data_IF_948957330490
#
_entry.id   IF_948957330490
#
_cell.length_a   1.000
_cell.length_b   1.000
_cell.length_c   1.000
_cell.angle_alpha   90.00
_cell.angle_beta   90.00
_cell.angle_gamma   90.00
#
_symmetry.space_group_name_H-M   'P 1'
#
loop_
_entity.id
_entity.type
_entity.pdbx_description
1 polymer ?
#
# COMPACT_ATOMS: atom_id res chain seq x y z
N UNK A 1 -0.59 -2.36 18.21
CA UNK A 1 -1.61 -1.57 17.14
C UNK A 1 -1.90 -0.72 17.86
N UNK A 2 -2.52 0.45 17.66
CA UNK A 2 -3.16 1.45 17.73
C UNK A 2 -4.73 1.58 16.93
N UNK A 3 -5.78 1.62 17.33
CA UNK A 3 -6.57 2.43 16.08
C UNK A 3 -7.71 3.29 16.65
N UNK A 4 -7.65 4.14 16.05
CA UNK A 4 -8.34 5.41 16.65
C UNK A 4 -9.73 5.70 16.25
N UNK A 5 -11.00 5.98 16.25
CA UNK A 5 -12.27 6.11 15.29
C UNK A 5 -12.49 7.62 16.28
N UNK A 6 -12.02 8.58 15.42
CA UNK A 6 -12.58 9.95 16.04
C UNK A 6 -13.20 10.78 13.94
N UNK A 7 -13.84 11.80 14.72
CA UNK A 7 -14.07 13.29 14.19
C UNK A 7 -12.67 13.56 13.52
N UNK A 8 -12.23 13.99 12.64
CA UNK A 8 -10.72 14.41 12.36
C UNK A 8 -10.66 15.13 10.60
N UNK A 9 -9.88 16.10 10.22
CA UNK A 9 -9.47 16.36 9.63
C UNK A 9 -7.46 16.28 9.21
N UNK A 10 -7.43 16.24 7.80
CA UNK A 10 -5.73 15.49 7.66
C UNK A 10 -5.13 16.73 6.37
N UNK A 11 -4.19 16.94 7.16
CA UNK A 11 -3.01 17.26 5.67
C UNK A 11 -2.17 16.82 5.95
N UNK A 12 -1.42 16.25 4.58
CA UNK A 12 -0.16 16.02 4.43
C UNK A 12 0.16 16.82 3.44
N UNK A 13 1.78 17.60 3.40
CA UNK A 13 2.69 17.71 3.25
C UNK A 13 4.32 17.10 2.67
N UNK A 14 4.32 16.95 1.22
CA UNK A 14 5.36 16.61 0.76
C UNK A 14 6.01 16.54 -0.48
N UNK A 15 5.88 15.28 -1.23
CA UNK A 15 6.04 14.94 -2.63
C UNK A 15 5.27 15.45 -3.49
N UNK A 16 3.61 15.66 -2.71
CA UNK A 16 2.63 16.73 -3.09
C UNK A 16 2.10 16.99 -1.89
N UNK A 17 1.17 17.85 -2.20
CA UNK A 17 0.42 17.74 -0.80
C UNK A 17 -1.30 17.65 -0.99
N UNK A 18 -1.34 17.53 -0.21
CA UNK A 18 -3.46 16.25 0.08
C UNK A 18 -3.91 16.49 1.64
N UNK A 19 -5.11 17.28 1.10
CA UNK A 19 -6.51 16.98 2.22
C UNK A 19 -7.43 16.01 2.47
N UNK A 20 -7.64 16.06 3.61
CA UNK A 20 -8.73 15.31 3.98
C UNK A 20 -9.75 16.00 4.86
N UNK A 21 -10.91 16.68 4.31
CA UNK A 21 -11.77 17.74 5.16
C UNK A 21 -12.43 17.20 6.22
N UNK A 22 -12.89 17.46 7.28
CA UNK A 22 -13.49 17.02 8.45
C UNK A 22 -14.24 15.36 7.92
N UNK A 23 -14.13 14.54 8.89
CA UNK A 23 -15.12 13.55 8.85
C UNK A 23 -14.52 12.52 9.69
N UNK A 24 -15.96 11.54 9.86
CA UNK A 24 -15.66 10.44 10.87
C UNK A 24 -14.52 9.65 10.32
N UNK A 25 -13.57 9.22 10.84
CA UNK A 25 -12.29 8.20 10.18
C UNK A 25 -11.88 7.47 11.56
N UNK A 26 -11.32 6.23 10.77
CA UNK A 26 -10.42 5.50 11.45
C UNK A 26 -9.13 5.58 10.98
N UNK A 27 -8.41 5.96 12.11
CA UNK A 27 -6.96 6.40 12.22
C UNK A 27 -5.98 5.19 12.60
N UNK A 28 -5.59 4.52 12.00
CA UNK A 28 -4.49 3.17 12.27
C UNK A 28 -3.02 3.87 12.15
N UNK A 29 -2.84 2.95 13.63
CA UNK A 29 -1.19 3.31 13.98
C UNK A 29 -0.62 1.87 14.08
N UNK A 30 0.78 1.76 13.69
CA UNK A 30 1.37 0.30 13.93
C UNK A 30 2.52 0.67 14.80
N UNK A 31 3.02 -0.23 15.03
CA UNK A 31 4.67 -0.53 16.10
C UNK A 31 5.43 0.25 15.21
N UNK A 32 5.63 0.12 14.28
CA UNK A 32 6.90 -0.07 13.36
C UNK A 32 6.55 2.04 12.61
N UNK A 33 5.54 2.92 13.72
CA UNK A 33 5.38 3.96 12.78
C UNK A 33 4.29 4.20 11.88
N UNK A 34 4.29 3.08 11.23
CA UNK A 34 3.42 3.11 9.86
C UNK A 34 2.15 3.71 10.60
N UNK A 35 1.34 4.80 9.65
CA UNK A 35 0.18 5.44 9.93
C UNK A 35 -0.51 5.07 8.77
N UNK A 36 -2.04 5.19 9.02
CA UNK A 36 -2.94 4.92 7.67
C UNK A 36 -4.27 5.70 8.00
N UNK A 37 -5.16 6.37 7.10
CA UNK A 37 -6.57 6.72 7.59
C UNK A 37 -7.50 6.32 6.75
N UNK A 38 -8.47 5.70 7.37
CA UNK A 38 -9.66 5.22 6.25
C UNK A 38 -11.06 6.01 6.47
N UNK A 39 -11.78 5.61 5.58
CA UNK A 39 -13.48 6.08 5.71
C UNK A 39 -14.32 4.64 5.13
N UNK A 40 -15.14 4.54 5.64
CA UNK A 40 -16.52 3.23 5.51
C UNK A 40 -16.30 2.85 4.40
N UNK A 41 -16.50 3.98 3.22
CA UNK A 41 -16.40 3.76 1.86
C UNK A 41 -15.22 4.52 1.13
N UNK A 42 -14.91 4.21 -0.63
CA UNK A 42 -13.88 4.22 -1.16
C UNK A 42 -12.97 2.82 -0.91
N UNK A 43 -12.20 2.59 -1.91
CA UNK A 43 -11.52 1.51 -1.70
C UNK A 43 -10.94 1.00 -0.74
N UNK A 44 -10.82 -0.83 -1.09
CA UNK A 44 -10.02 -1.25 0.37
C UNK A 44 -8.68 -0.71 0.75
N UNK A 45 -8.30 0.49 0.22
CA UNK A 45 -6.79 1.01 0.62
C UNK A 45 -7.36 2.43 1.62
N UNK A 46 -6.37 2.41 2.23
CA UNK A 46 -6.35 4.22 3.31
C UNK A 46 -6.42 5.25 2.29
N UNK A 47 -7.20 6.13 2.61
CA UNK A 47 -7.37 7.37 1.63
C UNK A 47 -5.98 8.62 1.91
N UNK A 48 -5.04 8.71 3.00
CA UNK A 48 -3.77 8.68 3.04
C UNK A 48 -2.75 7.69 4.21
N UNK A 49 -1.75 7.78 3.97
CA UNK A 49 -0.89 7.20 4.83
C UNK A 49 0.67 7.30 4.78
N UNK A 50 1.13 7.04 5.65
CA UNK A 50 2.63 7.16 5.59
C UNK A 50 3.44 5.92 5.70
N UNK A 51 4.13 5.36 5.44
CA UNK A 51 4.80 4.09 5.48
C UNK A 51 6.36 4.47 6.65
N UNK A 52 6.19 3.10 7.58
CA UNK A 52 7.78 3.38 8.47
C UNK A 52 8.99 3.32 7.22
N UNK A 53 9.91 3.78 8.18
CA UNK A 53 9.52 4.24 9.63
C UNK A 53 9.50 6.25 9.40
N UNK A 54 8.38 6.03 10.58
CA UNK A 54 8.06 7.44 11.07
C UNK A 54 8.11 7.97 12.33
N UNK A 55 8.34 9.06 13.24
CA UNK A 55 8.03 9.68 14.29
C UNK A 55 6.69 10.52 14.24
N UNK A 56 5.90 9.86 15.82
CA UNK A 56 4.36 10.06 15.84
C UNK A 56 4.84 10.92 17.49
N UNK A 57 4.11 12.33 16.99
CA UNK A 57 3.98 13.36 17.78
C UNK A 57 2.98 13.70 18.18
N UNK A 58 2.61 12.97 19.31
CA UNK A 58 0.64 13.87 19.97
C UNK A 58 0.91 15.18 20.47
N UNK A 59 -0.22 16.28 19.67
CA UNK A 59 -0.33 17.00 20.90
C UNK A 59 -1.43 17.09 21.17
N UNK A 60 -2.66 18.15 22.19
CA UNK A 60 -3.75 18.42 22.60
C UNK A 60 -5.06 17.77 21.61
N UNK A 61 -4.41 18.69 20.26
CA UNK A 61 -5.80 18.56 19.28
C UNK A 61 -5.48 17.83 17.97
N UNK A 62 -3.90 17.32 17.97
CA UNK A 62 -3.87 16.47 16.89
C UNK A 62 -2.27 15.65 16.80
N UNK A 63 -2.19 14.85 15.82
CA UNK A 63 -0.99 14.09 15.46
C UNK A 63 -0.69 14.76 14.47
N UNK A 64 0.75 14.68 14.80
CA UNK A 64 1.69 15.46 13.93
C UNK A 64 2.80 14.20 13.31
N UNK A 65 2.97 13.16 12.28
CA UNK A 65 3.98 12.15 11.88
C UNK A 65 4.64 12.82 10.59
N UNK A 66 5.78 12.28 10.79
CA UNK A 66 6.77 12.57 10.34
C UNK A 66 7.66 12.11 9.57
N UNK A 67 8.23 11.55 8.56
CA UNK A 67 9.27 10.42 8.22
C UNK A 67 10.92 11.40 7.58
N UNK A 68 11.69 10.45 7.75
CA UNK A 68 13.03 10.99 7.28
C UNK A 68 13.02 11.90 6.27
N UNK A 69 12.28 11.80 5.39
CA UNK A 69 12.13 12.71 3.82
C UNK A 69 12.17 13.93 4.10
N UNK A 70 11.28 14.26 4.96
CA UNK A 70 10.76 15.48 5.90
C UNK A 70 9.20 15.55 5.10
N UNK A 71 8.38 14.73 4.83
CA UNK A 71 7.13 14.89 4.63
C UNK A 71 6.42 14.68 6.06
N UNK A 72 5.47 15.25 5.95
CA UNK A 72 4.11 15.81 6.96
C UNK A 72 2.90 15.09 7.12
N UNK A 73 2.27 14.41 8.06
CA UNK A 73 0.93 14.04 7.66
C UNK A 73 0.60 14.52 9.40
N UNK A 74 -0.54 15.66 9.19
CA UNK A 74 -0.97 16.27 10.30
C UNK A 74 -2.42 15.85 10.42
N UNK A 75 -2.91 15.31 11.69
CA UNK A 75 -4.49 14.60 12.08
C UNK A 75 -4.89 15.46 12.74
N UNK A 76 -5.72 16.52 12.33
CA UNK A 76 -6.33 17.46 13.54
C UNK A 76 -7.67 16.71 13.98
N UNK A 77 -7.64 16.14 15.41
CA UNK A 77 -8.67 15.32 16.15
C UNK A 77 -9.81 16.83 16.63
N UNK A 78 -10.87 16.58 16.05
CA UNK A 78 -11.99 17.62 16.57
C UNK A 78 -12.61 16.72 17.69
N UNK A 79 -13.26 14.90 17.60
CA UNK A 79 -13.71 14.14 18.64
C UNK A 79 -13.50 13.06 18.18
N UNK A 80 -12.97 11.81 19.48
CA UNK A 80 -12.56 10.83 19.44
C UNK A 80 -13.65 9.93 19.86
N UNK A 81 -14.11 9.55 19.33
CA UNK A 81 -15.25 8.13 19.69
C UNK A 81 -14.72 7.16 20.51
N UNK A 82 -13.56 6.44 20.12
CA UNK A 82 -13.01 5.43 20.32
C UNK A 82 -11.02 5.67 20.33
N UNK A 83 -10.58 5.35 20.91
CA UNK A 83 -9.42 4.92 20.96
C UNK A 83 -8.90 3.61 21.76
N UNK A 84 -8.30 2.55 21.05
CA UNK A 84 -7.86 0.87 21.21
C UNK A 84 -6.09 0.40 20.82
N UNK A 85 -5.13 0.03 22.02
CA UNK A 85 -4.38 0.00 21.54
C UNK A 85 -4.45 -1.65 21.97
N UNK A 86 -3.67 -2.61 21.10
CA UNK A 86 -3.37 -3.69 21.13
C UNK A 86 -1.79 -4.50 20.48
N UNK A 87 -1.20 -5.28 21.21
CA UNK A 87 0.02 -6.01 20.48
C UNK A 87 -0.46 -7.18 20.13
N UNK A 88 -0.27 -7.11 18.59
CA UNK A 88 -0.64 -8.14 17.68
C UNK A 88 0.72 -9.61 17.77
N UNK A 89 1.80 -9.50 18.75
CA UNK A 89 2.58 -10.40 18.30
C UNK A 89 3.68 -10.70 17.19
N UNK A 90 4.52 -11.50 17.39
CA UNK A 90 5.11 -12.18 15.41
C UNK A 90 4.03 -12.01 14.77
N UNK A 91 4.50 -11.50 13.48
CA UNK A 91 4.51 -11.73 12.10
C UNK A 91 4.63 -12.91 11.26
N UNK A 92 3.71 -14.34 11.07
CA UNK A 92 4.98 -15.23 10.37
C UNK A 92 4.65 -14.89 9.19
N UNK A 93 4.53 -13.75 8.68
CA UNK A 93 3.99 -12.97 7.47
C UNK A 93 3.15 -13.59 6.39
N UNK A 94 2.91 -12.93 5.13
CA UNK A 94 2.12 -13.28 3.93
C UNK A 94 2.56 -14.31 2.97
N UNK A 95 2.08 -15.57 3.70
CA UNK A 95 2.46 -17.14 2.17
C UNK A 95 1.62 -16.20 1.15
N UNK A 96 1.81 -16.10 -0.15
CA UNK A 96 1.67 -16.17 -1.46
C UNK A 96 1.67 -17.24 -1.74
N UNK A 97 0.65 -18.27 -2.68
CA UNK A 97 0.12 -19.44 -3.19
C UNK A 97 0.94 -18.61 -4.44
N UNK A 98 2.10 -18.90 -5.47
CA UNK A 98 2.36 -18.01 -6.19
C UNK A 98 1.55 -18.38 -7.75
N UNK A 99 0.00 -18.04 -7.64
CA UNK A 99 -0.82 -18.36 -9.05
C UNK A 99 0.07 -17.97 -10.52
N UNK A 100 0.43 -16.33 -10.06
CA UNK A 100 0.86 -15.53 -11.24
C UNK A 100 2.11 -15.90 -11.26
N UNK A 101 3.42 -16.93 -11.08
CA UNK A 101 4.65 -17.13 -10.96
C UNK A 101 4.55 -18.79 -11.17
N UNK A 102 3.45 -19.39 -11.50
CA UNK A 102 3.27 -20.66 -11.29
C UNK A 102 2.69 -20.67 -12.56
N UNK A 103 1.53 -19.55 -12.85
CA UNK A 103 0.82 -19.50 -14.18
C UNK A 103 2.09 -18.95 -15.55
N UNK A 104 3.06 -18.12 -15.24
CA UNK A 104 4.10 -17.65 -15.87
C UNK A 104 4.93 -18.51 -16.32
N UNK A 105 5.25 -19.82 -15.57
CA UNK A 105 5.89 -20.82 -15.84
C UNK A 105 5.22 -21.78 -16.82
N UNK A 106 3.84 -22.01 -16.47
CA UNK A 106 3.12 -22.78 -17.36
C UNK A 106 2.85 -22.02 -18.92
N UNK A 107 2.48 -21.29 -18.74
CA UNK A 107 2.74 -20.18 -19.92
C UNK A 107 3.81 -20.37 -21.07
N UNK A 108 5.36 -19.89 -20.32
CA UNK A 108 6.44 -20.61 -20.79
C UNK A 108 6.34 -22.10 -21.08
N UNK A 109 5.91 -22.97 -20.58
CA UNK A 109 6.10 -24.04 -21.11
C UNK A 109 5.43 -24.48 -22.26
N UNK A 110 4.33 -23.98 -22.42
CA UNK A 110 2.70 -24.00 -23.61
C UNK A 110 2.61 -23.05 -24.29
N UNK A 111 3.63 -22.06 -24.83
CA UNK A 111 3.28 -20.75 -25.28
C UNK A 111 2.34 -20.91 -26.44
N UNK A 112 2.07 -22.15 -27.34
CA UNK A 112 1.33 -22.31 -28.64
C UNK A 112 -0.44 -22.52 -27.41
N UNK A 113 -0.56 -22.52 -26.30
CA UNK A 113 -2.23 -22.10 -25.29
C UNK A 113 -2.25 -20.70 -25.48
N UNK A 114 -1.39 -19.57 -25.82
CA UNK A 114 -2.18 -18.07 -25.90
C UNK A 114 -2.73 -18.34 -27.75
N UNK A 115 -1.58 -18.80 -28.52
CA UNK A 115 -1.95 -18.66 -30.13
C UNK A 115 -1.04 -19.58 -30.88
N UNK A 116 -1.48 -20.46 -31.82
CA UNK A 116 -0.98 -21.49 -32.26
C UNK A 116 0.74 -20.77 -32.92
N UNK A 117 1.47 -21.78 -32.54
CA UNK A 117 3.13 -21.03 -33.48
C UNK A 117 3.51 -20.29 -32.48
N UNK A 118 3.11 -19.86 -31.82
CA UNK A 118 3.62 -18.87 -30.48
C UNK A 118 4.94 -19.75 -30.20
N UNK A 119 6.53 -18.70 -29.76
CA UNK A 119 7.16 -19.73 -29.07
C UNK A 119 7.99 -18.61 -28.22
N UNK A 120 8.77 -18.93 -27.39
CA UNK A 120 9.21 -18.54 -25.95
C UNK A 120 10.65 -18.11 -26.64
N UNK A 121 10.88 -16.37 -26.16
CA UNK A 121 12.09 -16.49 -26.42
C UNK A 121 12.74 -16.05 -25.55
N UNK A 122 12.21 -15.32 -23.84
CA UNK A 122 12.58 -15.35 -22.69
C UNK A 122 11.54 -14.60 -21.37
N UNK A 123 11.91 -15.29 -20.27
CA UNK A 123 10.95 -15.09 -19.35
C UNK A 123 11.85 -14.07 -19.17
N UNK A 124 10.53 -12.87 -17.48
CA UNK A 124 11.22 -11.93 -17.63
C UNK A 124 12.42 -11.17 -18.50
N UNK A 125 12.09 -10.63 -19.66
CA UNK A 125 12.82 -10.11 -20.42
C UNK A 125 12.76 -8.30 -19.95
N UNK A 126 14.32 -8.14 -19.43
CA UNK A 126 14.21 -6.61 -19.48
C UNK A 126 13.67 -5.28 -20.40
N UNK A 127 12.84 -4.48 -20.14
CA UNK A 127 13.09 -3.03 -21.07
C UNK A 127 12.91 -1.90 -20.11
N UNK A 128 13.39 -1.22 -20.89
CA UNK A 128 13.49 0.56 -20.55
C UNK A 128 12.33 0.73 -19.42
N UNK A 129 11.23 0.01 -19.30
CA UNK A 129 10.15 0.82 -18.64
C UNK A 129 9.46 -0.29 -17.20
N UNK A 130 10.53 -1.75 -17.36
CA UNK A 130 10.63 -2.76 -16.36
C UNK A 130 10.67 -3.86 -17.48
N UNK A 131 10.54 -5.10 -16.67
CA UNK A 131 10.19 -6.56 -17.06
C UNK A 131 9.02 -7.08 -17.93
N UNK A 132 8.98 -7.41 -18.79
CA UNK A 132 7.61 -7.91 -19.26
C UNK A 132 7.73 -10.11 -19.01
N UNK A 133 7.24 -10.12 -18.90
CA UNK A 133 6.55 -11.46 -17.96
C UNK A 133 7.31 -12.66 -19.18
N UNK A 134 6.71 -12.19 -20.28
CA UNK A 134 6.76 -13.52 -21.68
C UNK A 134 7.26 -12.79 -22.90
N UNK A 135 8.78 -12.67 -22.97
CA UNK A 135 9.04 -12.22 -24.52
C UNK A 135 8.91 -13.57 -25.48
N UNK A 136 7.79 -13.37 -26.45
CA UNK A 136 7.70 -14.59 -27.53
C UNK A 136 7.46 -14.18 -28.88
N UNK A 137 7.79 -14.79 -30.10
CA UNK A 137 7.79 -14.91 -31.42
C UNK A 137 6.73 -15.47 -31.50
N UNK A 138 5.66 -14.80 -32.51
CA UNK A 138 4.67 -15.66 -33.19
C UNK A 138 5.02 -15.95 -34.62
N UNK A 139 4.15 -16.95 -35.07
CA UNK A 139 4.50 -17.93 -36.37
C UNK A 139 4.80 -16.66 -38.03
N UNK A 140 4.65 -15.50 -37.51
CA UNK A 140 5.42 -14.64 -38.62
C UNK A 140 6.48 -13.54 -38.44
N UNK A 141 7.17 -14.00 -37.57
CA UNK A 141 8.94 -13.45 -37.16
C UNK A 141 8.31 -12.42 -35.68
#
# INVERSE_FOLDING_TARGET
>A
MRLIIARCSVVYEGRLNASLPEATRLIMIKTDGCVAIHADGGAYKPLNWMNAPNTLEELEDRFVVRNPKGETLTIHLHEVHADFAHELGEDPGLTKDGVEADLQVLLAAMPETIEAGLTLIRREYPTAVGPVDLLCRDASG
#
